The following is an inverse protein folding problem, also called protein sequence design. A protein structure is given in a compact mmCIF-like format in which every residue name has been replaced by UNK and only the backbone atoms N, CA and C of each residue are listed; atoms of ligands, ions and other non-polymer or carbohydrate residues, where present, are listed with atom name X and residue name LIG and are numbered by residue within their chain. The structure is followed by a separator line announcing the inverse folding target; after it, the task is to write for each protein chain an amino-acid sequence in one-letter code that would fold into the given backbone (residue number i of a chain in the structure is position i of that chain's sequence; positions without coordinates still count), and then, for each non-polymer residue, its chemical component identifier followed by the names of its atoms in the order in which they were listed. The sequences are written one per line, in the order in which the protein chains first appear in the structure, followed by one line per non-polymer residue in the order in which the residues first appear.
data_IF_842741292431
#
_entry.id   IF_842741292431
#
_cell.length_a   1.000
_cell.length_b   1.000
_cell.length_c   1.000
_cell.angle_alpha   90.00
_cell.angle_beta   90.00
_cell.angle_gamma   90.00
#
_symmetry.space_group_name_H-M   'P 1'
#
loop_
_entity.id
_entity.type
_entity.pdbx_description
1 polymer ?
#
# COMPACT_ATOMS: atom_id res chain seq x y z
N UNK A 1 6.63 2.71 -18.10
CA UNK A 1 6.81 2.43 -16.66
C UNK A 1 6.36 3.29 -15.44
N UNK A 2 5.17 3.34 -14.97
CA UNK A 2 4.78 4.82 -14.44
C UNK A 2 5.78 4.66 -13.08
N UNK A 3 6.15 6.15 -13.15
CA UNK A 3 7.20 6.44 -12.29
C UNK A 3 6.06 7.10 -10.55
N UNK A 4 6.05 6.34 -9.76
CA UNK A 4 5.36 7.18 -8.54
C UNK A 4 6.35 8.15 -7.78
N UNK A 5 6.07 9.39 -7.43
CA UNK A 5 6.55 10.06 -6.94
C UNK A 5 6.87 9.39 -5.23
N UNK A 6 8.04 9.03 -4.91
CA UNK A 6 8.35 8.97 -3.45
C UNK A 6 7.48 9.91 -2.65
N UNK A 7 6.85 9.43 -1.34
CA UNK A 7 6.82 10.21 -0.14
C UNK A 7 7.99 10.94 -0.05
N UNK A 8 7.67 12.29 0.13
CA UNK A 8 9.02 13.44 0.83
C UNK A 8 9.45 12.47 1.90
N UNK A 9 10.12 12.72 2.26
CA UNK A 9 10.90 12.64 3.52
C UNK A 9 10.27 13.19 4.55
N UNK A 10 8.87 12.86 5.45
CA UNK A 10 8.57 13.23 6.42
C UNK A 10 9.06 12.54 7.94
N UNK A 11 9.59 13.87 8.83
CA UNK A 11 9.79 13.40 10.11
C UNK A 11 8.86 12.92 10.88
N UNK A 12 7.76 12.66 10.65
CA UNK A 12 5.90 12.01 11.03
C UNK A 12 5.03 11.36 10.92
N UNK A 13 5.46 10.18 10.11
CA UNK A 13 4.77 9.32 9.36
C UNK A 13 3.34 9.10 10.16
N UNK A 14 3.45 8.81 11.29
CA UNK A 14 1.95 8.92 12.76
C UNK A 14 1.99 10.42 12.66
N UNK A 15 1.87 10.97 12.92
CA UNK A 15 1.24 12.18 12.26
C UNK A 15 0.29 12.45 11.38
N UNK A 16 0.81 12.29 10.01
CA UNK A 16 0.14 12.20 8.63
C UNK A 16 -0.69 10.69 8.56
N UNK A 17 -0.37 9.71 8.97
CA UNK A 17 -0.96 8.66 9.24
C UNK A 17 -2.54 8.75 9.76
N UNK A 18 -2.48 9.82 11.10
CA UNK A 18 -3.47 9.80 11.75
C UNK A 18 -4.08 11.17 11.65
N UNK A 19 -3.86 11.85 10.36
CA UNK A 19 -3.98 12.94 10.29
C UNK A 19 -5.13 12.17 8.79
N UNK A 20 -4.74 11.77 8.03
CA UNK A 20 -5.44 11.16 7.01
C UNK A 20 -6.26 10.03 7.35
N UNK A 21 -6.36 9.38 8.16
CA UNK A 21 -6.58 7.79 7.97
C UNK A 21 -7.37 7.48 9.32
N UNK A 22 -7.46 8.49 10.20
CA UNK A 22 -7.64 8.53 11.74
C UNK A 22 -7.27 7.38 12.39
N UNK A 23 -6.33 6.76 11.74
CA UNK A 23 -5.97 5.74 12.62
C UNK A 23 -4.60 6.10 13.22
N UNK A 24 -4.53 5.48 14.87
CA UNK A 24 -3.09 6.20 16.01
C UNK A 24 -2.83 4.39 15.92
N UNK A 25 -1.19 4.96 15.36
CA UNK A 25 -0.12 3.64 15.30
C UNK A 25 0.82 4.15 16.11
N UNK A 26 1.49 3.49 16.78
CA UNK A 26 3.13 3.81 17.80
C UNK A 26 4.36 3.35 16.33
N UNK A 27 4.19 4.41 15.68
CA UNK A 27 5.49 4.31 14.76
C UNK A 27 6.26 5.35 14.63
N UNK A 28 7.61 5.76 14.45
CA UNK A 28 8.52 6.19 14.70
C UNK A 28 9.44 6.05 12.86
N UNK A 29 10.44 6.94 12.58
CA UNK A 29 10.84 6.96 11.51
C UNK A 29 10.18 7.27 10.01
N UNK A 30 10.66 6.65 8.61
CA UNK A 30 9.93 7.34 7.92
C UNK A 30 9.57 5.88 6.52
N UNK A 31 9.04 6.13 5.45
CA UNK A 31 8.53 5.39 4.91
C UNK A 31 8.96 3.97 4.31
N UNK A 32 10.19 3.72 4.72
CA UNK A 32 10.97 2.42 4.87
C UNK A 32 11.31 2.04 3.01
N UNK A 33 11.65 2.95 2.58
CA UNK A 33 12.58 3.20 1.04
C UNK A 33 13.31 2.76 0.71
N UNK A 34 14.24 2.57 2.05
CA UNK A 34 15.66 1.72 2.27
C UNK A 34 16.13 1.79 3.60
N UNK A 35 16.97 0.73 4.30
CA UNK A 35 17.14 0.04 5.28
C UNK A 35 17.07 1.78 6.48
N UNK A 36 18.16 2.41 6.21
CA UNK A 36 18.41 4.04 6.77
C UNK A 36 17.04 4.64 6.78
N UNK A 37 16.03 4.64 6.40
CA UNK A 37 14.66 5.24 6.45
C UNK A 37 13.78 4.76 6.76
N UNK A 38 14.13 3.28 7.41
CA UNK A 38 13.15 2.24 7.82
C UNK A 38 11.43 2.62 8.41
N UNK A 39 11.00 2.05 8.37
CA UNK A 39 9.66 2.30 9.32
C UNK A 39 9.85 1.79 10.52
N UNK A 40 9.81 2.80 11.84
CA UNK A 40 9.80 2.08 12.86
C UNK A 40 8.69 1.82 13.53
N UNK A 41 8.49 0.48 14.10
CA UNK A 41 7.70 -0.12 15.11
C UNK A 41 7.63 -0.16 16.14
N UNK A 42 7.02 0.72 16.89
CA UNK A 42 7.57 0.58 18.25
C UNK A 42 6.53 0.51 19.05
N UNK A 43 5.41 -0.13 18.72
CA UNK A 43 4.26 -0.63 19.71
C UNK A 43 3.40 -1.65 18.35
N UNK A 44 2.65 -2.55 18.87
CA UNK A 44 2.03 -3.47 18.48
C UNK A 44 0.32 -3.40 18.85
N UNK A 45 -0.70 -2.47 17.94
CA UNK A 45 -2.28 -2.85 19.04
C UNK A 45 -2.29 -3.35 19.55
N UNK A 46 -3.17 -3.90 20.52
CA UNK A 46 -4.05 -4.74 21.06
C UNK A 46 -4.91 -5.60 19.85
N UNK A 47 -4.83 -6.79 19.72
CA UNK A 47 -5.41 -7.69 18.54
C UNK A 47 -4.36 -7.35 17.38
N UNK A 48 -3.09 -6.68 16.78
CA UNK A 48 -3.10 -6.85 15.43
C UNK A 48 -1.77 -7.55 15.89
N UNK A 49 -1.12 -8.45 14.74
CA UNK A 49 0.08 -8.98 14.51
C UNK A 49 1.20 -8.10 14.14
N UNK A 50 2.50 -8.61 13.95
CA UNK A 50 3.35 -7.46 13.14
C UNK A 50 3.17 -7.44 11.68
N UNK A 51 2.94 -8.52 11.55
CA UNK A 51 2.68 -9.12 9.70
C UNK A 51 1.27 -7.67 9.29
N UNK A 52 0.25 -8.09 10.09
CA UNK A 52 -0.73 -7.10 9.70
C UNK A 52 -0.42 -5.71 9.80
N UNK A 53 0.12 -5.25 10.76
CA UNK A 53 1.00 -4.13 10.71
C UNK A 53 1.45 -3.72 10.12
N UNK A 54 2.92 -4.07 9.31
CA UNK A 54 3.72 -4.30 7.93
C UNK A 54 2.72 -3.79 6.95
N UNK A 55 1.52 -5.01 6.43
CA UNK A 55 1.26 -4.58 5.57
C UNK A 55 0.19 -4.22 5.73
N UNK A 56 -0.68 -3.56 6.60
CA UNK A 56 -1.49 -2.09 6.67
C UNK A 56 -0.55 -0.15 6.20
N UNK A 57 0.45 -0.28 6.78
CA UNK A 57 1.55 0.60 6.80
C UNK A 57 2.09 0.54 4.94
N UNK A 58 2.57 -0.43 4.59
CA UNK A 58 2.26 -0.84 2.93
C UNK A 58 1.37 -0.24 2.33
N UNK A 59 -0.13 -0.69 2.80
CA UNK A 59 -1.35 -0.04 1.73
C UNK A 59 -1.41 0.91 1.78
N UNK A 60 -1.43 1.92 3.59
CA UNK A 60 -1.39 3.33 3.41
C UNK A 60 -0.15 4.09 2.32
N UNK A 61 0.60 3.48 2.55
CA UNK A 61 1.85 4.04 1.56
C UNK A 61 1.70 4.01 0.20
N UNK A 62 1.25 2.89 -0.60
CA UNK A 62 0.79 2.90 -1.67
C UNK A 62 -0.42 3.78 -2.11
N UNK A 63 -1.42 3.86 -1.37
CA UNK A 63 -2.38 4.93 -1.16
C UNK A 63 -2.25 6.20 -1.25
N UNK A 64 -0.91 6.78 -0.48
CA UNK A 64 -0.20 8.28 -0.50
C UNK A 64 0.33 8.17 -1.50
N UNK A 65 1.04 7.43 -2.37
CA UNK A 65 1.75 7.49 -3.22
C UNK A 65 1.12 7.52 -4.48
N UNK A 66 -0.13 6.83 -4.63
CA UNK A 66 -0.68 6.47 -5.83
C UNK A 66 -1.94 7.04 -6.06
N UNK A 67 -2.79 7.53 -4.84
CA UNK A 67 -4.12 8.29 -5.19
C UNK A 67 -4.14 9.94 -3.94
N UNK A 68 -3.49 9.73 -3.17
CA UNK A 68 -4.25 10.81 -2.19
C UNK A 68 -2.91 11.89 -2.66
N UNK A 69 -1.41 11.96 -2.99
CA UNK A 69 -0.90 12.81 -3.15
C UNK A 69 -0.97 13.02 -4.73
N UNK A 70 -1.81 12.63 -5.72
CA UNK A 70 -1.85 12.83 -6.85
C UNK A 70 -3.19 13.43 -7.07
N UNK A 71 -2.78 14.57 -8.17
CA UNK A 71 -3.73 15.01 -9.28
C UNK A 71 -5.02 14.04 -9.54
N UNK A 72 -6.37 14.08 -9.76
CA UNK A 72 -6.94 13.85 -10.09
C UNK A 72 -7.20 12.95 -11.25
N UNK A 73 -6.53 13.20 -12.55
CA UNK A 73 -6.13 12.20 -13.55
C UNK A 73 -4.97 11.38 -13.67
N UNK A 74 -4.64 11.50 -12.55
CA UNK A 74 -3.19 10.73 -11.94
C UNK A 74 -3.38 9.60 -11.05
N UNK A 75 -4.65 9.51 -10.43
CA UNK A 75 -4.89 8.87 -9.32
C UNK A 75 -5.47 7.46 -10.19
N UNK A 76 -4.62 6.41 -8.84
CA UNK A 76 -5.21 5.49 -8.83
C UNK A 76 -6.16 4.73 -7.99
N UNK A 77 -6.74 3.61 -8.22
CA UNK A 77 -8.24 3.09 -7.34
C UNK A 77 -7.61 1.81 -7.51
N UNK A 78 -8.50 0.76 -6.59
CA UNK A 78 -8.38 -0.68 -6.35
C UNK A 78 -6.50 -1.14 -6.24
N UNK A 79 -6.24 0.02 -5.19
CA UNK A 79 -4.66 -0.37 -5.03
C UNK A 79 -4.88 -1.49 -3.68
N UNK A 80 -3.58 -2.75 -4.03
CA UNK A 80 -3.44 -3.78 -3.30
C UNK A 80 -2.04 -3.89 -2.88
N UNK A 81 -1.65 -4.03 -1.79
CA UNK A 81 -0.09 -4.80 -1.52
C UNK A 81 -0.98 -6.39 -1.39
N UNK A 82 0.60 -7.06 -1.77
CA UNK A 82 0.60 -8.52 -1.56
C UNK A 82 2.17 -8.93 -1.28
N UNK A 83 2.54 -9.62 -0.45
CA UNK A 83 3.54 -9.83 0.27
C UNK A 83 4.13 -10.47 -0.98
N UNK A 84 5.15 -10.72 -0.89
CA UNK A 84 6.12 -11.70 -2.40
C UNK A 84 7.35 -12.17 -2.10
N UNK A 85 8.51 -11.55 -1.39
CA UNK A 85 9.33 -12.32 -0.36
C UNK A 85 9.70 -11.25 0.91
N UNK A 86 10.30 -11.78 2.23
CA UNK A 86 10.57 -11.31 3.22
C UNK A 86 11.90 -11.77 3.40
N UNK A 87 13.13 -11.04 4.10
CA UNK A 87 14.11 -11.30 4.93
C UNK A 87 14.08 -10.46 5.69
N UNK A 88 14.61 -11.20 6.82
CA UNK A 88 14.72 -10.78 8.45
C UNK A 88 15.88 -10.63 8.72
N UNK A 89 16.65 -9.53 8.84
CA UNK A 89 18.48 -8.83 9.38
C UNK A 89 18.31 -8.42 10.79
N UNK A 90 18.95 -8.93 11.36
CA UNK A 90 19.76 -8.93 12.65
C UNK A 90 21.49 -8.74 12.93
N UNK A 91 21.58 -7.07 13.40
CA UNK A 91 22.43 -6.97 13.36
C UNK A 91 22.94 -6.14 14.34
N UNK A 92 24.06 -5.02 14.58
CA UNK A 92 24.31 -4.29 16.10
C UNK A 92 23.44 -3.18 15.90
N UNK A 93 22.82 -2.65 14.68
CA UNK A 93 21.44 -1.31 14.66
C UNK A 93 20.25 -2.01 15.21
N UNK A 94 20.09 -2.96 15.05
CA UNK A 94 18.88 -3.80 15.52
C UNK A 94 18.06 -4.68 14.74
N UNK A 95 16.87 -5.15 14.59
CA UNK A 95 16.70 -6.34 14.06
C UNK A 95 15.50 -5.00 12.70
N UNK A 96 15.29 -5.96 11.88
CA UNK A 96 15.10 -5.31 10.01
C UNK A 96 14.63 -6.10 9.48
N UNK A 97 13.08 -5.87 9.30
CA UNK A 97 12.27 -6.89 8.27
C UNK A 97 12.29 -6.35 6.80
N UNK A 98 12.87 -6.61 5.90
CA UNK A 98 13.24 -6.02 4.60
C UNK A 98 12.43 -6.97 3.52
N UNK A 99 10.84 -6.34 2.84
CA UNK A 99 9.73 -7.02 2.98
C UNK A 99 9.02 -6.55 1.40
N UNK A 100 9.51 -7.43 0.32
CA UNK A 100 8.79 -6.90 -1.11
C UNK A 100 7.33 -7.59 -1.12
N UNK A 101 6.88 -6.44 -1.80
CA UNK A 101 4.99 -6.31 -1.76
C UNK A 101 4.66 -5.81 -3.43
N UNK A 102 4.20 -6.75 -3.96
CA UNK A 102 3.56 -6.36 -4.96
C UNK A 102 2.04 -6.09 -5.11
N UNK A 103 2.14 -4.26 -5.24
CA UNK A 103 1.61 -3.61 -5.55
C UNK A 103 0.61 -3.97 -7.67
N UNK A 104 -0.57 -3.80 -6.71
CA UNK A 104 -1.38 -3.77 -7.96
C UNK A 104 -2.59 -2.51 -7.87
N UNK A 105 -2.65 -2.19 -9.28
CA UNK A 105 -3.76 -0.98 -9.46
C UNK A 105 -4.16 -0.77 -10.68
N UNK A 106 -5.28 0.08 -10.60
CA UNK A 106 -6.04 0.54 -11.64
C UNK A 106 -6.77 2.03 -11.80
N UNK A 107 -5.78 2.49 -12.99
CA UNK A 107 -6.45 3.88 -13.01
C UNK A 107 -7.49 4.47 -12.46
N UNK A 108 -7.81 5.75 -11.57
CA UNK A 108 -8.83 5.74 -11.13
C UNK A 108 -10.19 5.75 -11.55
N UNK A 109 -10.16 6.48 -12.89
CA UNK A 109 -11.52 7.26 -13.96
C UNK A 109 -11.68 5.63 -14.11
N UNK A 110 -11.29 5.01 -14.58
CA UNK A 110 -11.02 3.13 -15.84
C UNK A 110 -11.87 2.20 -14.65
N UNK A 111 -11.30 2.62 -13.16
CA UNK A 111 -11.63 1.68 -12.10
C UNK A 111 -13.02 2.41 -11.60
N UNK A 112 -13.61 3.46 -11.84
CA UNK A 112 -14.91 4.08 -11.46
C UNK A 112 -15.70 3.55 -12.14
N UNK A 113 -15.18 3.61 -13.81
CA UNK A 113 -16.20 3.11 -14.83
C UNK A 113 -16.58 1.61 -14.72
N UNK A 114 -15.32 0.74 -14.60
CA UNK A 114 -15.70 -0.75 -14.30
C UNK A 114 -16.73 -0.76 -13.14
N UNK A 115 -16.88 -0.01 -12.10
CA UNK A 115 -17.68 -0.31 -10.98
C UNK A 115 -19.25 -0.11 -11.19
N UNK A 116 -19.15 1.13 -12.27
CA UNK A 116 -20.57 1.73 -12.58
C UNK A 116 -21.02 0.84 -13.55
N UNK A 117 -20.12 -0.02 -14.73
CA UNK A 117 -20.74 -1.21 -15.56
C UNK A 117 -21.37 -1.96 -15.08
N UNK A 118 -20.16 -2.24 -13.75
CA UNK A 118 -20.75 -3.65 -12.90
C UNK A 118 -21.89 -3.33 -12.02
N UNK A 119 -22.27 -2.78 -11.51
CA UNK A 119 -23.46 -2.29 -10.89
C UNK A 119 -24.61 -1.99 -11.47
N UNK A 120 -24.39 -1.33 -13.19
CA UNK A 120 -25.84 -1.24 -13.61
C UNK A 120 -26.26 -2.54 -14.17
N UNK A 121 -24.56 -2.83 -14.42
CA UNK A 121 -25.40 -4.20 -15.58
C UNK A 121 -25.65 -5.96 -14.97
N UNK A 122 -25.05 -5.86 -13.18
CA UNK A 122 -24.71 -7.30 -12.90
C UNK A 122 -26.32 -7.56 -12.57
N UNK A 123 -27.21 -8.92 -13.31
CA UNK A 123 -28.05 -9.27 -13.25
C UNK A 123 -28.66 -9.43 -14.84
N UNK A 124 -28.22 -8.44 -15.75
CA UNK A 124 -29.07 -8.65 -16.92
C UNK A 124 -28.15 -9.37 -17.83
N UNK A 125 -29.29 -10.30 -18.61
CA UNK A 125 -29.09 -10.81 -19.80
C UNK A 125 -27.51 -10.81 -20.41
N UNK A 126 -27.93 -9.43 -20.84
CA UNK A 126 -26.87 -8.48 -22.26
C UNK A 126 -25.24 -8.56 -21.39
N UNK A 127 -25.09 -8.73 -19.83
CA UNK A 127 -23.77 -8.24 -19.43
C UNK A 127 -22.86 -8.92 -19.29
N UNK A 128 -22.37 -9.63 -19.99
CA UNK A 128 -21.25 -10.39 -20.68
C UNK A 128 -19.87 -10.60 -19.23
N UNK A 129 -20.26 -10.78 -17.78
CA UNK A 129 -19.21 -10.69 -16.50
C UNK A 129 -18.36 -11.13 -17.11
N UNK A 130 -17.89 -12.36 -18.11
CA UNK A 130 -16.23 -12.58 -18.15
C UNK A 130 -15.69 -12.15 -18.29
N UNK A 131 -15.93 -10.69 -19.67
CA UNK A 131 -15.65 -9.35 -20.64
C UNK A 131 -15.07 -8.80 -19.94
N UNK A 132 -16.39 -8.46 -18.71
CA UNK A 132 -15.91 -7.42 -17.87
C UNK A 132 -14.56 -7.32 -17.00
N UNK A 133 -14.41 -8.91 -16.14
CA UNK A 133 -13.56 -9.20 -15.22
C UNK A 133 -12.44 -9.47 -16.42
N UNK A 134 -11.74 -9.55 -17.46
CA UNK A 134 -10.64 -9.33 -18.81
C UNK A 134 -10.42 -8.37 -18.93
N UNK A 135 -10.84 -7.37 -18.83
CA UNK A 135 -10.95 -5.57 -19.13
C UNK A 135 -10.46 -5.06 -17.86
N UNK A 136 -10.86 -5.73 -16.90
CA UNK A 136 -10.53 -5.04 -15.47
C UNK A 136 -8.97 -6.05 -15.11
N UNK A 137 -8.56 -7.28 -15.16
CA UNK A 137 -7.48 -7.51 -15.03
C UNK A 137 -6.35 -6.92 -16.17
N UNK A 138 -7.05 -6.80 -17.43
CA UNK A 138 -5.76 -6.55 -18.14
C UNK A 138 -5.24 -4.87 -17.77
N UNK A 139 -6.61 -3.98 -17.23
CA UNK A 139 -6.25 -2.69 -17.02
C UNK A 139 -5.46 -2.66 -15.63
N UNK A 140 -5.20 -3.74 -15.12
CA UNK A 140 -4.58 -4.03 -13.56
C UNK A 140 -3.13 -3.35 -13.90
N UNK A 141 -2.30 -2.60 -13.24
CA UNK A 141 -0.88 -2.31 -13.61
C UNK A 141 -0.60 -2.93 -12.35
N UNK A 142 1.04 -3.90 -12.14
CA UNK A 142 1.90 -4.75 -10.99
C UNK A 142 3.19 -3.20 -11.07
N UNK A 143 3.42 -3.62 -9.72
CA UNK A 143 4.63 -3.23 -9.49
C UNK A 143 5.30 -4.05 -8.30
N UNK A 144 6.49 -4.05 -8.52
CA UNK A 144 7.18 -4.45 -7.23
C UNK A 144 7.89 -3.10 -6.16
N UNK A 145 7.42 -3.52 -5.18
CA UNK A 145 8.02 -2.51 -4.40
C UNK A 145 8.78 -2.82 -2.91
N UNK A 146 9.96 -2.70 -2.49
CA UNK A 146 10.15 -3.28 -1.05
C UNK A 146 9.99 -1.92 0.10
N UNK A 147 9.78 -2.38 1.32
CA UNK A 147 9.56 -1.93 2.22
C UNK A 147 10.21 -2.24 3.22
N UNK A 148 11.52 -1.36 4.13
CA UNK A 148 12.16 -1.37 5.61
C UNK A 148 11.29 -1.22 6.46
N UNK A 149 11.21 -2.34 7.64
CA UNK A 149 10.54 -2.07 8.97
C UNK A 149 11.45 -2.29 10.34
N UNK A 150 11.98 -1.43 10.89
CA UNK A 150 12.99 -1.63 12.07
C UNK A 150 12.00 -2.29 12.92
N UNK A 151 12.12 -3.56 13.77
CA UNK A 151 11.21 -3.84 14.57
C UNK A 151 11.98 -4.93 15.69
N UNK A 152 12.60 -4.03 15.97
CA UNK A 152 13.51 -4.11 17.48
C UNK A 152 12.25 -4.10 18.87
N UNK A 153 11.68 -2.90 19.01
CA UNK A 153 10.88 -3.68 20.37
C UNK A 153 9.87 -3.93 20.33
N UNK A 154 8.86 -4.74 19.37
CA UNK A 154 8.03 -5.84 19.18
C UNK A 154 8.34 -7.43 18.68
N UNK A 155 9.94 -7.26 18.94
CA UNK A 155 10.07 -9.18 18.31
C UNK A 155 11.35 -9.67 19.72
#
# INVERSE_FOLDING_TARGET
MTTFKQLQENLNIHELIKSTFDVDLALAGNWGYTKENATIIEALSENMTLLQLEHMITSIRAHLEMNITQEQENRYGAINANERAREEERNEEGVFNKVTYEITAIKEDLYNAFIKEYKEGYGKEDFDISSHFKRRKEATLTREVIHYFEVSSVQ
#
